data_IF_528233751997
#
_entry.id   IF_528233751997
#
_cell.length_a   1.000
_cell.length_b   1.000
_cell.length_c   1.000
_cell.angle_alpha   90.00
_cell.angle_beta   90.00
_cell.angle_gamma   90.00
#
_symmetry.space_group_name_H-M   'P 1'
#
loop_
_entity.id
_entity.type
_entity.pdbx_description
1 polymer ?
#
# COMPACT_ATOMS: atom_id res chain seq x y z
N UNK A 1 -10.78 25.62 -29.63
CA UNK A 1 -11.79 25.84 -28.46
C UNK A 1 -11.81 25.35 -27.57
N UNK A 2 -11.69 25.77 -25.93
CA UNK A 2 -11.03 25.24 -24.89
C UNK A 2 -12.42 25.16 -23.94
N UNK A 3 -12.77 23.72 -23.47
CA UNK A 3 -13.87 23.36 -22.79
C UNK A 3 -13.51 22.63 -21.24
N UNK A 4 -13.80 23.03 -20.11
CA UNK A 4 -13.92 21.78 -19.41
C UNK A 4 -14.79 21.10 -19.33
N UNK A 5 -13.95 19.53 -18.98
CA UNK A 5 -13.90 17.97 -19.02
C UNK A 5 -14.48 17.75 -17.63
N UNK A 6 -13.84 18.48 -16.51
CA UNK A 6 -13.90 18.09 -15.41
C UNK A 6 -13.02 18.60 -13.96
N UNK A 7 -12.42 18.00 -13.11
CA UNK A 7 -11.78 18.53 -11.84
C UNK A 7 -10.99 17.19 -11.59
N UNK A 8 -9.89 17.24 -11.36
CA UNK A 8 -8.76 16.74 -10.88
C UNK A 8 -8.64 15.91 -9.80
N UNK A 9 -8.86 14.50 -9.49
CA UNK A 9 -9.20 13.76 -8.32
C UNK A 9 -7.87 14.29 -7.63
N UNK A 10 -7.03 14.43 -7.60
CA UNK A 10 -5.84 14.58 -6.77
C UNK A 10 -5.93 16.33 -6.29
N UNK A 11 -6.14 17.09 -6.91
CA UNK A 11 -5.44 18.72 -6.59
C UNK A 11 -7.45 19.45 -6.68
N UNK A 12 -8.23 18.91 -7.48
CA UNK A 12 -9.62 19.70 -7.54
C UNK A 12 -9.82 20.77 -8.65
N UNK A 13 -8.27 21.15 -9.51
CA UNK A 13 -8.24 22.21 -10.04
C UNK A 13 -8.94 21.51 -11.51
N UNK A 14 -9.39 22.22 -12.10
CA UNK A 14 -10.52 21.75 -13.59
C UNK A 14 -9.38 21.81 -14.71
N UNK A 15 -9.87 20.68 -15.41
CA UNK A 15 -9.06 20.03 -16.49
C UNK A 15 -9.83 19.83 -17.60
N UNK A 16 -8.96 20.73 -18.90
CA UNK A 16 -9.93 21.01 -20.02
C UNK A 16 -9.31 20.36 -21.25
N UNK A 17 -10.21 20.02 -22.39
CA UNK A 17 -9.80 19.31 -23.54
C UNK A 17 -9.54 21.10 -24.44
N UNK A 18 -8.32 21.33 -25.16
CA UNK A 18 -7.88 22.22 -26.19
C UNK A 18 -7.91 21.43 -27.58
N UNK A 19 -8.61 21.92 -28.56
CA UNK A 19 -8.64 21.13 -29.59
C UNK A 19 -7.79 19.95 -29.95
N UNK A 20 -9.48 18.71 -28.92
CA UNK A 20 -9.22 17.66 -29.44
C UNK A 20 -8.07 17.25 -28.41
N UNK A 21 -7.09 17.83 -27.64
CA UNK A 21 -6.18 17.28 -26.71
C UNK A 21 -6.93 17.37 -25.20
N UNK A 22 -6.63 16.58 -24.62
CA UNK A 22 -7.02 16.53 -23.09
C UNK A 22 -6.23 16.99 -22.00
N UNK A 23 -5.95 17.38 -21.76
CA UNK A 23 -4.74 18.21 -20.53
C UNK A 23 -4.77 16.86 -19.06
N UNK A 24 -4.69 15.83 -19.41
CA UNK A 24 -5.04 15.31 -18.00
C UNK A 24 -5.49 14.00 -18.75
N UNK A 25 -5.19 12.83 -18.14
CA UNK A 25 -5.38 11.51 -18.04
C UNK A 25 -6.75 11.69 -17.24
N UNK A 26 -7.38 10.68 -18.38
CA UNK A 26 -8.97 9.66 -17.82
C UNK A 26 -8.44 8.26 -17.07
N UNK A 27 -9.32 7.97 -16.17
CA UNK A 27 -8.64 7.36 -14.98
C UNK A 27 -9.43 5.94 -15.20
N UNK A 28 -11.22 6.67 -15.50
CA UNK A 28 -12.12 6.19 -15.22
C UNK A 28 -13.27 6.90 -16.07
N UNK A 29 -14.70 6.42 -15.92
CA UNK A 29 -15.89 7.42 -16.18
C UNK A 29 -16.04 8.78 -15.50
N UNK A 30 -15.86 8.70 -14.28
CA UNK A 30 -16.11 9.71 -13.14
C UNK A 30 -14.30 10.24 -12.72
N UNK A 31 -13.57 9.97 -13.32
CA UNK A 31 -11.89 10.50 -12.16
C UNK A 31 -11.17 10.77 -13.47
N UNK A 32 -10.43 12.00 -13.47
CA UNK A 32 -9.48 12.87 -14.34
C UNK A 32 -8.26 13.01 -13.67
N UNK A 33 -7.10 12.82 -13.70
CA UNK A 33 -5.98 13.64 -13.05
C UNK A 33 -4.96 14.34 -13.91
N UNK A 34 -4.69 15.74 -14.02
CA UNK A 34 -4.26 16.45 -14.31
C UNK A 34 -2.39 16.23 -14.73
N UNK A 35 -1.92 16.83 -15.33
CA UNK A 35 -0.84 16.05 -15.17
C UNK A 35 0.01 16.23 -14.73
N UNK A 36 0.24 17.67 -14.27
CA UNK A 36 1.32 17.83 -12.96
C UNK A 36 1.28 17.34 -11.87
N UNK A 37 -0.20 16.62 -11.27
CA UNK A 37 -0.55 15.61 -10.54
C UNK A 37 0.00 14.04 -10.87
N UNK A 38 -0.19 14.13 -12.21
CA UNK A 38 0.13 12.50 -12.98
C UNK A 38 1.84 12.75 -12.76
N UNK A 39 2.70 13.78 -13.22
CA UNK A 39 4.18 13.92 -13.23
C UNK A 39 4.80 12.99 -11.82
N UNK A 40 4.02 14.03 -10.65
CA UNK A 40 4.15 14.36 -9.13
C UNK A 40 3.36 13.54 -8.22
N UNK A 41 2.57 12.04 -8.61
CA UNK A 41 1.60 11.58 -7.71
C UNK A 41 2.29 11.04 -6.63
N UNK A 42 2.31 11.76 -5.40
CA UNK A 42 2.59 11.19 -4.10
C UNK A 42 1.72 10.26 -3.70
N UNK A 43 0.76 10.28 -4.12
CA UNK A 43 -0.07 9.04 -3.38
C UNK A 43 0.29 7.80 -4.73
N UNK A 44 0.69 6.76 -6.03
CA UNK A 44 1.36 6.37 -6.18
C UNK A 44 2.85 6.00 -5.57
N UNK A 45 3.73 6.93 -4.95
CA UNK A 45 4.21 6.85 -4.15
C UNK A 45 4.45 5.89 -3.38
N UNK A 46 3.31 6.37 -2.33
CA UNK A 46 2.78 5.92 -0.94
C UNK A 46 2.48 4.64 -1.28
N UNK A 47 1.50 4.50 -1.95
CA UNK A 47 1.27 3.03 -2.64
C UNK A 47 2.09 1.94 -2.83
N UNK A 48 3.35 2.58 -3.73
CA UNK A 48 4.24 1.61 -3.77
C UNK A 48 5.45 1.24 -2.44
N UNK A 49 5.45 2.35 -2.18
CA UNK A 49 6.22 2.01 -0.48
C UNK A 49 5.50 1.10 0.33
N UNK A 50 4.26 1.10 0.46
CA UNK A 50 3.32 0.12 0.70
C UNK A 50 3.33 -1.38 0.24
N UNK A 51 3.48 -1.37 -0.93
CA UNK A 51 3.38 -2.66 -1.72
C UNK A 51 4.71 -3.16 -1.67
N UNK A 52 6.12 -2.68 -1.62
CA UNK A 52 7.47 -3.19 -1.49
C UNK A 52 7.49 -3.54 0.10
N UNK A 53 6.65 -3.18 1.50
CA UNK A 53 6.45 -3.41 2.51
C UNK A 53 6.06 -4.45 2.67
N UNK A 54 5.09 -4.77 1.82
CA UNK A 54 4.28 -5.62 2.21
C UNK A 54 4.61 -6.95 1.39
N UNK A 55 5.06 -6.93 0.29
CA UNK A 55 6.41 -7.97 -0.12
C UNK A 55 7.30 -8.33 0.61
N UNK A 56 8.03 -7.42 1.69
CA UNK A 56 8.83 -7.44 2.42
C UNK A 56 8.82 -8.37 3.62
N UNK A 57 7.46 -8.29 3.91
CA UNK A 57 6.40 -8.87 5.17
C UNK A 57 5.99 -10.35 4.43
N UNK A 58 5.57 -10.68 3.57
CA UNK A 58 5.72 -12.35 3.27
C UNK A 58 7.34 -12.84 3.08
N UNK A 59 8.59 -12.24 2.80
CA UNK A 59 9.07 -12.58 2.99
C UNK A 59 9.81 -12.86 4.11
N UNK A 60 9.66 -12.43 5.31
CA UNK A 60 10.10 -11.87 6.10
C UNK A 60 9.16 -13.20 6.97
N UNK A 61 7.92 -13.42 6.63
CA UNK A 61 7.08 -14.07 7.34
C UNK A 61 7.25 -15.57 7.16
N UNK A 62 7.81 -15.67 5.50
CA UNK A 62 8.31 -17.20 4.67
C UNK A 62 9.55 -17.73 5.85
N UNK A 63 10.66 -16.37 6.32
CA UNK A 63 11.84 -16.87 7.02
C UNK A 63 11.49 -17.01 8.35
N UNK A 64 10.48 -16.70 9.07
CA UNK A 64 10.07 -16.55 10.48
C UNK A 64 9.65 -18.05 10.70
N UNK A 65 8.63 -18.59 9.80
CA UNK A 65 8.11 -19.66 9.53
C UNK A 65 9.17 -21.28 9.64
N UNK A 66 9.76 -20.63 8.80
CA UNK A 66 11.44 -21.78 8.87
C UNK A 66 12.02 -21.82 9.56
N UNK A 67 12.65 -20.54 10.40
CA UNK A 67 13.40 -21.12 11.31
C UNK A 67 12.76 -20.85 12.80
N UNK A 68 11.83 -20.64 12.44
CA UNK A 68 11.00 -21.39 14.22
C UNK A 68 9.46 -21.45 14.02
N UNK A 69 9.47 -22.97 13.38
CA UNK A 69 8.57 -24.39 13.74
C UNK A 69 8.11 -24.67 14.81
N UNK A 70 6.91 -25.06 14.90
CA UNK A 70 6.11 -25.28 16.00
C UNK A 70 5.95 -24.26 17.38
N UNK A 71 5.91 -23.01 17.02
CA UNK A 71 5.76 -22.25 17.92
C UNK A 71 4.38 -21.90 18.49
N UNK A 72 3.95 -21.44 19.59
CA UNK A 72 2.36 -20.59 19.62
C UNK A 72 1.86 -19.70 18.78
N UNK A 73 3.53 -18.78 17.83
CA UNK A 73 2.70 -17.85 17.23
C UNK A 73 2.55 -18.40 15.38
N UNK A 74 2.97 -19.89 15.18
CA UNK A 74 2.96 -20.44 14.11
C UNK A 74 1.64 -20.15 13.02
N UNK A 75 0.69 -20.56 13.74
CA UNK A 75 -0.81 -20.18 12.71
C UNK A 75 -1.15 -18.88 12.97
N UNK A 76 -0.84 -17.95 13.79
CA UNK A 76 -0.67 -16.34 13.60
C UNK A 76 -0.03 -15.96 12.38
N UNK A 77 1.40 -16.12 11.74
CA UNK A 77 1.96 -16.05 11.03
C UNK A 77 1.39 -15.99 10.10
N UNK A 78 0.61 -18.13 9.49
CA UNK A 78 0.60 -18.45 8.16
C UNK A 78 -1.01 -17.39 8.30
N UNK A 79 -1.38 -16.83 9.13
CA UNK A 79 -2.47 -15.83 9.02
C UNK A 79 -2.50 -14.23 8.51
N UNK A 80 -1.24 -14.27 9.04
CA UNK A 80 -0.37 -13.12 8.68
C UNK A 80 0.15 -12.89 7.40
N UNK A 81 0.45 -13.80 7.18
CA UNK A 81 1.25 -13.81 6.13
C UNK A 81 0.10 -14.41 4.86
N UNK A 82 -0.66 -14.54 4.97
CA UNK A 82 -2.02 -14.30 3.99
C UNK A 82 -2.45 -13.39 3.71
N UNK A 83 -2.50 -12.71 4.39
CA UNK A 83 -2.81 -11.02 4.64
C UNK A 83 -2.01 -9.93 4.05
N UNK A 84 -1.12 -10.18 4.36
CA UNK A 84 0.34 -9.12 3.77
C UNK A 84 0.31 -9.57 1.72
N UNK A 85 -0.12 -11.15 1.46
CA UNK A 85 -0.48 -11.60 0.30
C UNK A 85 -1.36 -11.10 -0.39
N UNK A 86 -2.52 -11.06 0.15
CA UNK A 86 -3.96 -10.51 -0.33
C UNK A 86 -3.51 -8.79 -0.16
N UNK A 87 -2.66 -7.97 0.49
CA UNK A 87 -2.76 -6.57 0.46
C UNK A 87 -1.50 -6.29 -0.68
N UNK A 88 -0.40 -7.25 -0.70
CA UNK A 88 0.23 -7.20 -2.13
C UNK A 88 -0.79 -7.25 -3.64
N UNK A 89 -1.43 -7.92 -3.43
CA UNK A 89 -2.56 -8.07 -4.73
C UNK A 89 -3.11 -6.66 -4.87
N UNK A 90 -4.16 -6.27 -3.78
CA UNK A 90 -4.86 -5.28 -3.82
C UNK A 90 -4.21 -3.82 -4.20
N UNK A 91 -3.03 -4.43 -3.95
CA UNK A 91 -1.81 -2.58 -3.95
C UNK A 91 -1.01 -2.56 -5.18
N UNK A 92 -1.19 -3.85 -5.91
CA UNK A 92 -1.14 -3.56 -7.22
C UNK A 92 -2.36 -3.15 -8.15
N UNK A 93 -3.18 -3.47 -7.51
CA UNK A 93 -4.58 -3.04 -8.20
C UNK A 93 -4.94 -1.72 -8.11
N UNK A 94 -4.32 -1.30 -7.13
CA UNK A 94 -4.93 0.29 -6.38
C UNK A 94 -3.55 1.38 -7.06
N UNK A 95 -2.77 1.07 -7.54
CA UNK A 95 -1.61 1.30 -7.99
C UNK A 95 -1.93 1.99 -9.83
N UNK A 96 -2.76 0.70 -10.39
CA UNK A 96 -2.83 0.34 -11.64
C UNK A 96 -4.17 1.80 -12.07
N UNK A 97 -5.38 1.47 -11.08
CA UNK A 97 -6.52 1.71 -10.80
C UNK A 97 -6.28 3.71 -10.42
N UNK A 98 -5.20 4.23 -9.83
CA UNK A 98 -4.71 5.32 -9.46
C UNK A 98 -4.26 5.83 -11.06
N UNK A 99 -3.98 5.14 -12.03
CA UNK A 99 -2.92 5.26 -12.88
C UNK A 99 -1.42 5.62 -12.55
N UNK A 100 -0.90 4.39 -11.85
CA UNK A 100 0.79 4.69 -11.64
C UNK A 100 1.23 2.98 -12.45
N UNK A 101 2.58 2.97 -11.99
CA UNK A 101 2.81 1.72 -12.65
C UNK A 101 3.49 0.80 -11.17
N UNK A 102 2.66 -0.07 -10.77
CA UNK A 102 3.55 -1.22 -9.65
C UNK A 102 5.60 -1.25 -9.58
N UNK A 103 5.38 -0.99 -8.48
CA UNK A 103 6.89 -1.61 -8.04
C UNK A 103 7.26 -2.79 -8.86
N UNK A 104 8.26 -2.86 -8.84
CA UNK A 104 8.98 -4.22 -8.48
C UNK A 104 9.79 -4.72 -7.82
N UNK A 105 10.18 -3.86 -6.78
CA UNK A 105 11.26 -3.73 -5.67
C UNK A 105 10.17 -4.43 -4.74
N UNK A 106 11.28 -5.07 -3.51
CA UNK A 106 10.77 -5.23 -2.27
C UNK A 106 11.57 -4.71 -1.32
N UNK A 107 10.71 -4.57 -0.26
CA UNK A 107 11.59 -3.41 0.65
C UNK A 107 12.56 -4.35 1.69
N UNK A 108 13.38 -3.53 2.22
CA UNK A 108 14.52 -4.07 2.93
C UNK A 108 14.54 -4.54 4.55
N UNK A 109 13.13 -4.76 4.76
CA UNK A 109 12.64 -5.26 5.98
C UNK A 109 13.46 -6.29 6.42
N UNK A 110 13.10 -7.60 5.58
CA UNK A 110 13.47 -9.07 5.90
C UNK A 110 15.08 -8.67 6.42
N UNK A 111 16.02 -7.94 5.91
CA UNK A 111 17.26 -8.18 6.29
C UNK A 111 17.26 -7.22 7.88
N UNK A 112 16.38 -6.41 8.13
CA UNK A 112 16.51 -5.73 9.53
C UNK A 112 15.86 -7.02 10.91
N UNK A 113 15.28 -7.55 10.20
CA UNK A 113 13.94 -8.73 11.02
C UNK A 113 15.57 -9.87 11.04
N UNK A 114 16.60 -10.00 10.13
CA UNK A 114 17.53 -10.89 10.04
C UNK A 114 18.57 -10.62 11.46
N UNK A 115 18.76 -9.98 11.03
CA UNK A 115 19.62 -8.61 12.53
C UNK A 115 19.37 -8.90 13.86
N UNK A 116 17.91 -8.93 14.16
CA UNK A 116 17.22 -8.79 15.64
C UNK A 116 18.24 -10.23 16.52
N UNK A 117 18.66 -10.24 17.80
CA UNK A 117 19.59 -11.11 17.95
C UNK A 117 18.15 -12.19 18.60
N UNK A 118 17.08 -11.79 19.29
CA UNK A 118 15.96 -12.72 19.55
C UNK A 118 14.82 -13.13 18.60
N UNK A 119 13.87 -14.13 18.79
CA UNK A 119 12.37 -14.42 18.10
C UNK A 119 11.48 -13.04 18.71
N UNK A 120 11.73 -12.87 20.07
CA UNK A 120 10.95 -11.68 20.55
C UNK A 120 10.86 -10.53 19.83
N UNK A 121 12.40 -10.27 20.03
CA UNK A 121 12.89 -8.64 19.08
C UNK A 121 12.18 -8.82 17.83
N UNK A 122 12.67 -10.20 16.74
CA UNK A 122 12.25 -10.19 15.49
C UNK A 122 10.41 -9.90 15.74
N UNK A 123 9.32 -10.40 16.61
CA UNK A 123 8.01 -10.71 16.59
C UNK A 123 8.02 -8.74 16.76
N UNK A 124 8.45 -8.23 18.07
CA UNK A 124 8.43 -6.62 18.44
C UNK A 124 8.92 -6.02 17.16
N UNK A 125 9.78 -6.34 16.42
CA UNK A 125 9.89 -5.41 15.16
C UNK A 125 9.14 -5.56 13.99
N UNK A 126 8.82 -6.68 13.47
CA UNK A 126 7.56 -7.15 12.80
C UNK A 126 6.06 -6.21 13.29
N UNK A 127 5.46 -6.30 14.33
CA UNK A 127 4.29 -5.53 14.90
C UNK A 127 4.78 -4.24 14.84
N UNK A 128 6.38 -3.25 15.16
CA UNK A 128 6.38 -2.31 14.38
C UNK A 128 6.37 -1.86 12.83
N UNK A 129 6.91 -2.82 12.13
CA UNK A 129 6.96 -2.63 10.77
C UNK A 129 4.67 -2.49 10.26
N UNK A 130 4.11 -3.38 11.35
CA UNK A 130 2.70 -3.10 10.66
C UNK A 130 2.19 -2.45 11.54
N UNK A 131 2.12 -1.65 12.56
CA UNK A 131 2.02 0.15 12.74
C UNK A 131 2.28 0.93 11.64
N UNK A 132 3.79 0.84 11.04
CA UNK A 132 4.10 1.84 10.20
C UNK A 132 3.36 1.97 9.03
N UNK A 133 3.08 0.72 8.60
CA UNK A 133 2.06 0.18 7.54
C UNK A 133 0.76 0.81 7.80
N UNK A 134 0.14 0.99 9.10
CA UNK A 134 -1.33 1.52 9.34
C UNK A 134 -1.17 2.56 9.63
N UNK A 135 0.16 3.62 10.03
CA UNK A 135 0.31 4.47 9.61
C UNK A 135 0.17 5.46 8.45
N UNK A 136 1.25 4.55 7.67
CA UNK A 136 1.20 5.01 5.90
C UNK A 136 0.41 5.09 5.13
N UNK A 137 -0.68 4.19 5.23
CA UNK A 137 -2.35 4.36 4.99
C UNK A 137 -3.14 5.56 5.38
N UNK A 138 -2.88 6.09 6.07
CA UNK A 138 -3.14 6.99 6.80
C UNK A 138 -2.87 8.80 6.12
N UNK A 139 -1.21 8.51 5.40
CA UNK A 139 -0.88 9.59 5.06
C UNK A 139 -1.81 9.79 3.61
N UNK A 140 -1.60 8.07 2.48
CA UNK A 140 -2.53 7.85 1.52
C UNK A 140 -4.00 8.30 1.53
N UNK A 141 -4.40 8.36 2.77
CA UNK A 141 -5.99 8.41 2.67
C UNK A 141 -5.96 9.94 2.83
N UNK A 142 -4.69 10.64 3.14
CA UNK A 142 -4.73 12.22 2.88
C UNK A 142 -5.11 13.09 1.35
N UNK A 143 -4.94 12.00 0.28
CA UNK A 143 -5.16 12.22 -1.18
C UNK A 143 -6.59 11.49 -1.66
N UNK A 144 -7.29 12.80 -2.44
CA UNK A 144 -8.81 12.38 -3.18
C UNK A 144 -7.78 11.11 -4.05
N UNK A 145 -8.73 9.74 -4.32
CA UNK A 145 -8.31 8.68 -4.55
C UNK A 145 -10.02 7.77 -5.20
N UNK A 146 -9.91 6.96 -6.14
CA UNK A 146 -10.43 6.41 -6.24
C UNK A 146 -11.48 5.40 -4.99
N UNK A 147 -12.54 5.60 -4.88
CA UNK A 147 -13.28 4.64 -3.39
C UNK A 147 -13.32 3.33 -3.37
N UNK A 148 -12.78 2.56 -4.30
CA UNK A 148 -12.41 1.19 -4.31
C UNK A 148 -11.33 0.99 -3.78
N UNK A 149 -10.18 2.23 -4.03
CA UNK A 149 -9.10 2.16 -3.48
C UNK A 149 -8.74 2.41 -1.95
N UNK A 150 -9.57 3.52 -1.84
CA UNK A 150 -9.55 3.67 -0.49
C UNK A 150 -10.47 3.06 0.32
N UNK A 151 -11.78 1.95 0.25
CA UNK A 151 -11.79 1.48 0.73
C UNK A 151 -11.39 -0.37 1.09
N UNK A 152 -10.25 -0.40 -0.01
CA UNK A 152 -9.22 -1.62 0.26
C UNK A 152 -8.54 -1.32 1.01
N UNK A 153 -7.39 0.40 1.30
CA UNK A 153 -6.68 0.39 2.15
C UNK A 153 -7.56 0.52 3.35
N UNK A 154 -8.40 1.35 3.50
CA UNK A 154 -9.64 0.74 5.39
C UNK A 154 -9.24 -0.75 5.59
N UNK A 155 -9.65 -1.47 4.59
CA UNK A 155 -9.67 -2.81 5.28
C UNK A 155 -8.66 -3.31 5.34
N UNK A 156 -7.09 -3.01 4.41
CA UNK A 156 -6.07 -3.21 4.92
C UNK A 156 -5.29 -2.49 6.09
N UNK A 157 -5.52 -1.59 6.30
CA UNK A 157 -5.52 -1.14 8.05
C UNK A 157 -5.94 -1.83 9.14
N UNK A 158 -7.02 -1.76 8.99
CA UNK A 158 -7.78 -2.85 9.82
C UNK A 158 -7.35 -4.26 10.44
N UNK A 159 -6.60 -5.07 8.94
CA UNK A 159 -6.24 -6.21 8.80
C UNK A 159 -4.59 -5.92 9.69
N UNK A 160 -3.77 -5.04 9.66
CA UNK A 160 -2.93 -4.97 10.42
C UNK A 160 -3.09 -4.47 12.03
N UNK A 161 -4.07 -3.43 12.00
CA UNK A 161 -4.39 -3.58 13.59
C UNK A 161 -4.48 -4.68 14.18
N UNK A 162 -5.68 -5.63 13.72
CA UNK A 162 -5.79 -6.73 14.45
C UNK A 162 -4.40 -7.90 14.47
N UNK A 163 -3.89 -7.98 13.21
CA UNK A 163 -2.56 -8.90 13.46
C UNK A 163 -1.89 -8.01 15.03
N UNK A 164 -1.38 -6.45 14.85
CA UNK A 164 -0.67 -6.42 15.99
C UNK A 164 -1.34 -7.04 17.29
N UNK A 165 -2.79 -6.56 17.61
CA UNK A 165 -3.06 -6.79 19.02
C UNK A 165 -3.18 -8.74 18.72
N UNK A 166 -3.17 -9.85 18.11
CA UNK A 166 -2.92 -11.06 17.84
C UNK A 166 -1.92 -11.52 18.18
N UNK A 167 -0.28 -10.25 17.64
CA UNK A 167 0.88 -11.03 18.32
C UNK A 167 1.14 -10.14 19.10
N UNK A 168 0.73 -9.31 20.45
CA UNK A 168 1.37 -8.87 21.44
C UNK A 168 1.73 -10.05 22.58
N UNK A 169 2.93 -9.76 22.86
CA UNK A 169 3.35 -10.94 24.02
C UNK A 169 2.88 -10.56 25.31
#
# INVERSE_FOLDING_TARGET
MREAVGRCIRCTKEVYCSDGFLHGIVLDSSHILCFTCRENDELIHILNQLLEAEKAGVETLDYLLRIYPSTVYEERMKDIKKDEAWSCSGLIEAVRREGGTPSKKTGTFLEKVKAQPSFEDKISLLNKGQAWVARKINDALSFGMHEETRSFLLEMKQRHVKNIQAMSV
#
